data_IF_824111510847
#
_entry.id   IF_824111510847
#
_cell.length_a   1.000
_cell.length_b   1.000
_cell.length_c   1.000
_cell.angle_alpha   90.00
_cell.angle_beta   90.00
_cell.angle_gamma   90.00
#
_symmetry.space_group_name_H-M   'P 1'
#
loop_
_entity.id
_entity.type
_entity.pdbx_description
1 polymer ?
#
# COMPACT_ATOMS: atom_id res chain seq x y z
N UNK A 1 -14.66 17.92 5.86
CA UNK A 1 -14.62 17.36 4.57
C UNK A 1 -13.14 17.68 3.77
N UNK A 2 -12.39 16.84 3.69
CA UNK A 2 -11.13 16.71 3.23
C UNK A 2 -11.12 16.87 1.60
N UNK A 3 -9.79 17.82 1.01
CA UNK A 3 -9.77 18.22 -0.65
C UNK A 3 -9.18 17.02 -1.11
N UNK A 4 -9.64 16.84 -2.19
CA UNK A 4 -8.96 15.83 -3.33
C UNK A 4 -7.53 16.31 -3.82
N UNK A 5 -6.67 15.01 -4.04
CA UNK A 5 -5.62 15.91 -4.56
C UNK A 5 -5.78 16.36 -5.90
N UNK A 6 -4.96 17.32 -6.51
CA UNK A 6 -5.13 17.04 -8.39
C UNK A 6 -4.60 16.39 -9.19
N UNK A 7 -4.81 15.69 -9.87
CA UNK A 7 -4.00 15.43 -10.92
C UNK A 7 -4.21 15.30 -12.24
N UNK A 8 -3.76 15.09 -13.30
CA UNK A 8 -3.55 14.99 -14.96
C UNK A 8 -4.03 13.59 -14.83
N UNK A 9 -4.91 13.89 -16.08
CA UNK A 9 -5.27 12.47 -16.72
C UNK A 9 -5.52 12.74 -18.26
N UNK A 10 -4.55 11.72 -18.71
CA UNK A 10 -5.03 11.54 -20.45
C UNK A 10 -5.93 10.40 -20.96
N UNK A 11 -6.19 10.65 -22.15
CA UNK A 11 -7.22 9.05 -22.47
C UNK A 11 -8.13 9.69 -23.68
N UNK A 12 -8.98 8.97 -23.82
CA UNK A 12 -10.25 9.49 -24.60
C UNK A 12 -11.87 10.01 -24.14
N UNK A 13 -12.59 10.97 -24.80
CA UNK A 13 -13.61 11.19 -24.59
C UNK A 13 -14.86 10.53 -25.07
N UNK A 14 -15.35 9.53 -24.61
CA UNK A 14 -16.75 8.90 -25.29
C UNK A 14 -18.34 9.69 -24.81
N UNK A 15 -18.84 9.64 -26.13
CA UNK A 15 -20.33 10.38 -25.81
C UNK A 15 -21.54 8.97 -26.16
N UNK A 16 -22.02 8.79 -25.42
CA UNK A 16 -22.99 7.89 -25.09
C UNK A 16 -24.27 8.26 -24.94
N UNK A 17 -25.35 7.66 -25.50
CA UNK A 17 -27.17 8.27 -25.68
C UNK A 17 -27.75 6.79 -25.27
N UNK A 18 -28.35 6.84 -24.52
CA UNK A 18 -29.65 5.66 -24.45
C UNK A 18 -30.73 6.32 -23.79
N UNK A 19 -31.70 5.13 -23.70
CA UNK A 19 -33.29 5.83 -23.41
C UNK A 19 -33.58 4.70 -22.09
N UNK A 20 -34.17 5.84 -20.35
CA UNK A 20 -33.93 5.13 -19.43
C UNK A 20 -35.38 4.66 -19.69
N UNK A 21 -35.83 3.85 -18.45
CA UNK A 21 -36.84 2.87 -18.41
C UNK A 21 -38.48 3.89 -18.10
N UNK A 22 -37.84 5.06 -17.58
CA UNK A 22 -38.73 6.11 -17.59
C UNK A 22 -39.17 6.36 -19.24
N UNK A 23 -38.64 6.23 -20.45
CA UNK A 23 -38.73 6.87 -21.93
C UNK A 23 -38.24 7.99 -21.99
N UNK A 24 -37.10 8.29 -21.01
CA UNK A 24 -36.17 9.59 -21.13
C UNK A 24 -34.76 9.17 -22.00
N UNK A 25 -34.29 9.94 -23.00
CA UNK A 25 -32.95 10.45 -23.23
C UNK A 25 -31.80 10.93 -22.37
N UNK A 26 -30.83 9.92 -21.99
CA UNK A 26 -30.04 10.54 -21.67
C UNK A 26 -28.61 10.42 -22.38
N UNK A 27 -28.09 11.49 -21.71
CA UNK A 27 -26.84 11.69 -22.49
C UNK A 27 -25.32 11.70 -21.49
N UNK A 28 -24.68 11.13 -21.65
CA UNK A 28 -23.48 10.41 -21.28
C UNK A 28 -22.05 10.93 -21.62
N UNK A 29 -21.43 11.20 -21.20
CA UNK A 29 -20.14 12.04 -21.93
C UNK A 29 -18.52 11.02 -20.20
N UNK A 30 -18.32 10.26 -21.04
CA UNK A 30 -16.88 9.74 -20.27
C UNK A 30 -15.88 9.76 -20.83
N UNK A 31 -15.03 10.23 -19.66
CA UNK A 31 -13.48 10.29 -20.05
C UNK A 31 -12.93 8.85 -19.62
N UNK A 32 -12.30 8.09 -20.87
CA UNK A 32 -11.95 6.61 -20.84
C UNK A 32 -10.38 7.20 -20.42
N UNK A 33 -9.60 6.88 -19.33
CA UNK A 33 -8.54 7.18 -19.11
C UNK A 33 -7.22 5.79 -19.03
N UNK A 34 -6.44 6.30 -20.10
CA UNK A 34 -5.48 5.74 -20.48
C UNK A 34 -3.97 5.87 -19.67
N UNK A 35 -4.07 7.19 -19.48
CA UNK A 35 -2.63 7.69 -18.40
C UNK A 35 -3.21 8.33 -17.21
N UNK A 36 -2.84 8.67 -16.05
CA UNK A 36 -3.23 9.32 -14.62
C UNK A 36 -1.54 9.45 -13.54
N UNK A 37 -1.79 11.07 -13.47
CA UNK A 37 -0.88 11.52 -12.59
C UNK A 37 -1.00 12.00 -11.64
N UNK A 38 -1.18 11.95 -10.40
CA UNK A 38 -1.50 13.15 -9.42
C UNK A 38 -0.01 14.13 -8.92
N UNK A 39 -0.81 15.14 -9.00
CA UNK A 39 0.08 16.49 -9.00
C UNK A 39 0.14 17.17 -7.80
N UNK A 40 -0.09 16.31 -6.57
CA UNK A 40 0.13 16.41 -5.23
C UNK A 40 1.19 15.82 -4.07
N UNK A 41 1.26 15.09 -4.39
CA UNK A 41 2.40 14.11 -3.99
C UNK A 41 3.89 14.74 -4.09
N UNK A 42 5.30 15.13 -3.68
CA UNK A 42 6.09 14.04 -3.48
C UNK A 42 6.30 13.03 -3.90
N UNK A 43 7.40 12.17 -4.62
CA UNK A 43 7.15 10.72 -4.75
C UNK A 43 7.92 10.33 -3.29
N UNK A 44 6.85 10.18 -2.74
CA UNK A 44 7.14 9.47 -1.26
C UNK A 44 6.15 8.13 -1.62
N UNK A 45 6.65 7.12 -2.03
CA UNK A 45 6.51 5.53 -1.50
C UNK A 45 6.03 5.27 -3.02
N UNK A 46 6.87 4.91 -3.68
CA UNK A 46 6.93 3.92 -5.19
C UNK A 46 8.08 3.27 -4.06
N UNK A 47 7.90 2.92 -2.77
CA UNK A 47 8.57 1.76 -2.01
C UNK A 47 7.91 0.61 -1.89
N UNK A 48 8.38 -0.22 -2.51
CA UNK A 48 7.05 -1.72 -2.73
C UNK A 48 6.54 -2.54 -1.44
N UNK A 49 5.45 -2.40 -1.22
CA UNK A 49 4.82 -3.99 -1.18
C UNK A 49 5.88 -4.84 -0.49
N UNK A 50 6.68 -4.36 0.29
CA UNK A 50 7.78 -5.43 1.42
C UNK A 50 6.45 -5.48 2.29
N UNK A 51 5.61 -6.86 2.42
CA UNK A 51 5.03 -7.32 3.60
C UNK A 51 5.95 -7.76 4.46
N UNK A 52 6.21 -6.66 5.14
CA UNK A 52 6.82 -7.10 6.49
C UNK A 52 6.58 -8.17 7.67
N UNK A 53 6.95 -9.47 6.89
CA UNK A 53 6.71 -10.61 7.28
C UNK A 53 7.37 -10.63 8.64
N UNK A 54 6.38 -10.14 9.64
CA UNK A 54 7.24 -10.71 11.14
C UNK A 54 7.23 -11.95 11.61
N UNK A 55 8.81 -12.70 11.85
CA UNK A 55 8.44 -14.27 12.03
C UNK A 55 8.19 -14.11 13.07
N UNK A 56 6.91 -14.78 13.44
CA UNK A 56 6.19 -15.49 14.98
C UNK A 56 7.51 -16.56 14.95
N UNK A 57 8.06 -15.99 15.84
CA UNK A 57 8.76 -16.69 16.58
C UNK A 57 8.58 -18.11 16.99
N UNK A 58 9.16 -19.36 16.52
CA UNK A 58 8.56 -20.34 16.52
C UNK A 58 8.36 -20.91 18.16
N UNK A 59 7.43 -21.55 18.89
CA UNK A 59 7.51 -21.91 20.44
C UNK A 59 8.48 -23.13 19.95
N UNK A 60 9.51 -22.85 20.46
CA UNK A 60 10.24 -24.27 20.66
C UNK A 60 10.46 -24.30 22.18
N UNK A 61 9.68 -25.48 22.09
CA UNK A 61 9.63 -26.46 23.78
C UNK A 61 11.01 -27.23 23.56
N UNK A 62 12.21 -27.41 23.72
CA UNK A 62 12.95 -28.06 24.21
C UNK A 62 13.65 -27.80 25.58
N UNK A 63 13.12 -28.82 26.41
CA UNK A 63 13.57 -28.51 27.98
C UNK A 63 15.06 -29.74 27.39
N UNK A 64 16.82 -29.45 27.32
CA UNK A 64 17.93 -29.59 28.10
C UNK A 64 18.68 -29.06 27.30
N UNK A 65 19.17 -28.63 28.56
CA UNK A 65 20.49 -29.18 29.63
C UNK A 65 20.66 -28.21 30.48
N UNK A 66 21.02 -28.33 31.85
CA UNK A 66 21.21 -27.17 33.01
C UNK A 66 22.97 -27.65 32.85
N UNK A 67 23.02 -26.48 33.81
CA UNK A 67 24.87 -26.23 34.28
C UNK A 67 26.05 -25.88 33.18
N UNK A 68 26.18 -24.63 32.93
CA UNK A 68 27.61 -24.08 33.21
C UNK A 68 27.74 -22.67 32.49
N UNK A 69 27.87 -21.45 33.04
CA UNK A 69 28.28 -20.49 32.81
C UNK A 69 27.03 -19.15 33.36
N UNK A 70 27.56 -18.96 34.30
CA UNK A 70 27.04 -17.84 34.98
C UNK A 70 28.22 -17.02 34.61
N UNK A 71 28.33 -15.55 34.63
CA UNK A 71 29.41 -14.76 34.65
C UNK A 71 30.42 -14.45 33.69
N UNK A 72 29.98 -14.33 32.45
CA UNK A 72 30.88 -13.40 31.62
C UNK A 72 30.08 -12.09 30.84
N UNK A 73 30.16 -11.39 32.22
CA UNK A 73 29.53 -9.97 32.02
C UNK A 73 29.16 -9.13 31.07
N UNK A 74 27.72 -8.90 30.87
CA UNK A 74 27.19 -8.14 30.41
C UNK A 74 27.79 -6.48 30.24
N UNK A 75 28.65 -5.96 30.50
CA UNK A 75 29.33 -5.23 30.48
C UNK A 75 31.00 -4.72 30.23
N UNK A 76 31.81 -5.38 29.85
CA UNK A 76 33.51 -5.17 29.31
C UNK A 76 33.49 -5.92 28.18
N UNK A 77 33.71 -4.87 26.92
CA UNK A 77 34.35 -5.31 25.71
C UNK A 77 35.87 -5.66 25.48
N UNK A 78 36.11 -6.54 25.00
CA UNK A 78 37.65 -7.12 24.95
C UNK A 78 38.54 -6.04 24.14
N UNK A 79 39.57 -5.83 24.53
CA UNK A 79 40.85 -5.30 24.53
C UNK A 79 41.44 -5.28 22.55
#
# INVERSE_FOLDING_TARGET
MRQCDPGYIEGTIRYDKFTGNDGQERYVTEIIADQMQMLGGRDEGSSGITPQRRPAKARNNDKAYAYAGDDFHDDDPPF
#
